data_IF_088611219260
#
_entry.id   IF_088611219260
#
_cell.length_a   1.000
_cell.length_b   1.000
_cell.length_c   1.000
_cell.angle_alpha   90.00
_cell.angle_beta   90.00
_cell.angle_gamma   90.00
#
_symmetry.space_group_name_H-M   'P 1'
#
loop_
_entity.id
_entity.type
_entity.pdbx_description
1 polymer ?
#
# COMPACT_ATOMS: atom_id res chain seq x y z
N UNK A 1 6.64 -15.72 68.43
CA UNK A 1 7.29 -14.39 68.24
C UNK A 1 8.77 -14.60 66.93
N UNK A 2 9.48 -15.22 66.90
CA UNK A 2 10.80 -15.57 65.93
C UNK A 2 10.00 -15.86 64.75
N UNK A 3 8.87 -16.65 64.32
CA UNK A 3 8.50 -16.75 63.12
C UNK A 3 7.68 -15.80 62.56
N UNK A 4 7.18 -14.56 62.42
CA UNK A 4 6.76 -13.10 62.27
C UNK A 4 7.97 -12.71 62.18
N UNK A 5 9.15 -12.60 62.34
CA UNK A 5 10.34 -11.48 62.42
C UNK A 5 11.08 -12.39 61.58
N UNK A 6 11.05 -13.57 60.71
CA UNK A 6 11.30 -14.18 59.51
C UNK A 6 11.18 -13.82 58.10
N UNK A 7 9.28 -14.27 58.89
CA UNK A 7 8.82 -13.82 57.66
C UNK A 7 8.60 -12.76 56.87
N UNK A 8 8.75 -11.16 58.26
CA UNK A 8 8.91 -9.95 57.51
C UNK A 8 10.31 -9.65 57.22
N UNK A 9 11.01 -10.29 57.59
CA UNK A 9 12.28 -10.51 56.68
C UNK A 9 12.80 -10.47 55.54
N UNK A 10 11.87 -11.87 54.87
CA UNK A 10 11.69 -12.48 53.65
C UNK A 10 10.87 -11.70 52.97
N UNK A 11 9.89 -11.23 53.48
CA UNK A 11 9.03 -9.63 52.32
C UNK A 11 9.75 -8.57 52.40
N UNK A 12 10.68 -8.01 52.94
CA UNK A 12 11.27 -7.03 52.63
C UNK A 12 12.39 -7.31 51.76
N UNK A 13 12.68 -8.01 51.64
CA UNK A 13 14.02 -8.54 50.83
C UNK A 13 13.39 -9.01 49.30
N UNK A 14 12.21 -9.66 49.45
CA UNK A 14 11.47 -10.15 48.08
C UNK A 14 11.17 -8.62 47.42
N UNK A 15 11.09 -7.59 47.93
CA UNK A 15 10.11 -6.27 47.39
C UNK A 15 11.50 -5.69 47.02
N UNK A 16 12.97 -5.34 48.14
CA UNK A 16 14.02 -4.86 47.99
C UNK A 16 14.41 -5.49 46.65
N UNK A 17 14.70 -6.43 45.77
CA UNK A 17 15.13 -7.01 45.32
C UNK A 17 14.31 -6.86 43.65
N UNK A 18 13.17 -7.11 43.95
CA UNK A 18 11.77 -6.94 42.46
C UNK A 18 12.35 -5.21 42.73
N UNK A 19 12.05 -4.36 43.60
CA UNK A 19 12.45 -2.81 43.00
C UNK A 19 13.77 -2.93 42.46
N UNK A 20 14.69 -2.82 42.72
CA UNK A 20 16.05 -3.36 42.33
C UNK A 20 16.26 -3.84 40.80
N UNK A 21 15.36 -4.72 40.50
CA UNK A 21 15.33 -6.06 39.35
C UNK A 21 14.71 -4.92 37.92
N UNK A 22 13.72 -4.17 38.75
CA UNK A 22 13.09 -3.12 38.06
C UNK A 22 13.83 -2.20 37.61
N UNK A 23 14.39 -1.25 38.30
CA UNK A 23 15.14 0.02 38.10
C UNK A 23 16.10 -0.59 37.14
N UNK A 24 16.74 -1.45 37.04
CA UNK A 24 17.84 -1.86 36.53
C UNK A 24 17.49 -2.21 35.00
N UNK A 25 16.37 -2.77 34.86
CA UNK A 25 15.72 -3.26 33.33
C UNK A 25 15.26 -2.18 32.31
N UNK A 26 14.32 -0.82 33.13
CA UNK A 26 13.57 -0.03 32.35
C UNK A 26 14.24 0.65 31.36
N UNK A 27 15.93 1.89 31.94
CA UNK A 27 16.24 2.32 31.06
C UNK A 27 16.98 1.80 29.68
N UNK A 28 17.28 0.21 30.03
CA UNK A 28 18.08 -0.22 28.45
C UNK A 28 16.48 -0.48 27.79
N UNK A 29 15.53 -0.76 28.18
CA UNK A 29 13.89 -0.85 27.23
C UNK A 29 13.25 0.45 26.74
N UNK A 30 13.91 1.38 27.51
CA UNK A 30 13.24 2.84 26.92
C UNK A 30 14.04 3.73 25.82
N UNK A 31 15.42 3.45 25.93
CA UNK A 31 16.40 3.91 24.56
C UNK A 31 15.62 2.75 23.62
N UNK A 32 15.70 1.43 23.27
CA UNK A 32 15.56 0.59 22.18
C UNK A 32 14.32 1.03 21.77
N UNK A 33 13.03 1.36 22.54
CA UNK A 33 11.86 1.94 21.90
C UNK A 33 11.98 2.74 21.59
N UNK A 34 12.65 4.22 22.18
CA UNK A 34 12.73 5.20 21.32
C UNK A 34 13.58 5.49 20.23
N UNK A 35 14.76 4.56 19.98
CA UNK A 35 15.45 4.46 19.14
C UNK A 35 14.92 3.34 17.29
N UNK A 36 13.99 2.87 18.13
CA UNK A 36 12.95 2.04 17.05
C UNK A 36 11.88 3.25 16.50
N UNK A 37 11.12 3.87 17.64
CA UNK A 37 9.91 4.81 17.54
C UNK A 37 10.55 6.27 16.25
N UNK A 38 11.90 6.82 16.07
CA UNK A 38 12.87 7.61 15.60
C UNK A 38 12.63 7.00 14.13
N UNK A 39 13.55 5.81 13.84
CA UNK A 39 13.92 5.19 13.12
C UNK A 39 13.13 4.64 12.09
N UNK A 40 11.34 4.00 12.46
CA UNK A 40 10.88 4.00 11.41
C UNK A 40 10.46 4.62 10.43
N UNK A 41 10.72 4.09 9.05
CA UNK A 41 10.05 5.49 8.10
C UNK A 41 8.70 5.27 8.16
N UNK A 42 8.04 6.59 8.52
CA UNK A 42 6.63 7.30 8.51
C UNK A 42 6.21 6.53 7.36
N UNK A 43 5.27 5.70 7.42
CA UNK A 43 4.36 4.93 6.53
C UNK A 43 3.68 5.72 6.09
N UNK A 44 3.94 7.02 5.27
CA UNK A 44 2.91 7.97 4.53
C UNK A 44 2.14 7.22 4.15
N UNK A 45 0.46 7.68 4.02
CA UNK A 45 -0.51 7.43 3.44
C UNK A 45 -0.21 7.31 1.98
N UNK A 46 -0.04 8.43 1.32
CA UNK A 46 0.49 8.14 0.67
C UNK A 46 1.07 7.73 -0.84
N UNK A 47 2.42 6.53 0.28
CA UNK A 47 2.79 5.63 -0.34
C UNK A 47 1.82 4.61 -1.35
N UNK A 48 1.35 4.24 -0.40
CA UNK A 48 -0.08 3.33 -0.34
C UNK A 48 -1.49 3.98 -1.21
N UNK A 49 -1.39 5.52 -1.16
CA UNK A 49 -2.56 6.03 -2.80
C UNK A 49 -1.24 5.50 -3.52
N UNK A 50 -0.33 5.62 -3.87
CA UNK A 50 0.55 6.26 -5.40
C UNK A 50 0.46 4.92 -5.75
N UNK A 51 0.08 3.47 -4.98
CA UNK A 51 0.81 2.65 -5.51
C UNK A 51 -0.62 1.98 -6.62
N UNK A 52 -1.71 2.70 -6.47
CA UNK A 52 -2.82 2.24 -7.12
C UNK A 52 -2.64 2.73 -8.49
N UNK A 53 -1.91 3.95 -9.26
CA UNK A 53 -1.32 3.63 -10.77
C UNK A 53 -0.47 3.45 -11.25
N UNK A 54 -0.45 2.86 -12.30
CA UNK A 54 0.89 2.82 -13.35
C UNK A 54 1.80 3.63 -13.52
N UNK A 55 3.24 3.46 -13.03
CA UNK A 55 3.93 5.02 -13.36
C UNK A 55 4.18 5.04 -14.80
N UNK A 56 4.34 6.17 -14.94
CA UNK A 56 5.13 5.99 -16.36
C UNK A 56 4.18 6.82 -17.28
N UNK A 57 4.44 7.15 -18.62
CA UNK A 57 3.67 7.28 -19.89
C UNK A 57 2.93 6.24 -20.76
N UNK A 58 2.53 6.13 -21.77
CA UNK A 58 2.00 5.89 -22.55
C UNK A 58 3.26 4.74 -23.38
N UNK A 59 3.01 3.58 -23.75
CA UNK A 59 4.40 3.04 -24.37
C UNK A 59 4.34 3.99 -25.77
N UNK A 60 5.29 3.76 -26.08
CA UNK A 60 5.44 4.46 -27.33
C UNK A 60 5.35 3.92 -28.62
N UNK A 61 4.51 2.66 -28.62
CA UNK A 61 3.83 1.50 -29.64
C UNK A 61 2.86 0.33 -29.01
N UNK A 62 1.63 0.67 -29.49
CA UNK A 62 0.87 -0.05 -28.35
C UNK A 62 1.11 -1.28 -28.22
N UNK A 63 0.78 -1.84 -27.45
CA UNK A 63 1.29 -3.73 -27.07
C UNK A 63 -0.23 -3.95 -26.89
N UNK A 64 -0.24 -5.32 -27.00
CA UNK A 64 -1.53 -6.19 -26.44
C UNK A 64 -2.02 -6.09 -24.91
N UNK A 65 -0.76 -6.22 -24.04
CA UNK A 65 -0.98 -5.48 -22.52
C UNK A 65 -1.49 -4.64 -22.57
N UNK A 66 -0.85 -3.14 -23.00
CA UNK A 66 -0.80 -1.87 -22.97
C UNK A 66 -2.47 -1.75 -23.59
N UNK A 67 -3.39 -1.95 -24.62
CA UNK A 67 -4.36 -2.57 -25.14
C UNK A 67 -5.45 -2.71 -24.05
N UNK A 68 -5.10 -3.77 -23.58
CA UNK A 68 -5.70 -5.17 -22.88
C UNK A 68 -6.21 -3.68 -20.96
N UNK A 69 -4.95 -3.16 -20.74
CA UNK A 69 -4.97 -2.14 -19.50
C UNK A 69 -6.09 -1.11 -19.48
N UNK A 70 -5.41 -0.36 -21.14
CA UNK A 70 -6.48 0.83 -21.35
C UNK A 70 -8.02 0.56 -21.62
N UNK A 71 -8.70 -0.47 -22.20
CA UNK A 71 -9.97 -0.99 -22.09
C UNK A 71 -10.42 -1.86 -21.34
N UNK A 72 -9.82 -2.09 -20.01
CA UNK A 72 -9.90 -3.40 -18.88
C UNK A 72 -10.70 -4.17 -19.23
N UNK A 73 -10.08 -4.67 -19.98
CA UNK A 73 -10.43 -6.25 -20.88
C UNK A 73 -8.92 -7.11 -20.69
N UNK A 74 -9.57 -8.62 -20.35
CA UNK A 74 -8.38 -9.39 -20.84
C UNK A 74 -7.96 -9.47 -21.76
N UNK A 75 -6.77 -9.82 -22.12
CA UNK A 75 -5.57 -9.51 -23.26
C UNK A 75 -6.49 -10.90 -24.23
N UNK A 76 -7.09 -11.83 -23.42
CA UNK A 76 -7.79 -12.82 -24.98
C UNK A 76 -9.31 -12.22 -24.56
N UNK A 77 -9.64 -11.83 -24.28
CA UNK A 77 -10.92 -11.24 -24.08
C UNK A 77 -12.12 -10.99 -25.81
N UNK A 78 -13.23 -11.52 -25.73
CA UNK A 78 -14.05 -11.31 -27.20
C UNK A 78 -14.22 -10.22 -27.46
N UNK A 79 -14.33 -10.44 -29.30
CA UNK A 79 -14.16 -9.16 -29.67
C UNK A 79 -15.83 -8.12 -29.27
N UNK A 80 -16.11 -9.00 -28.99
CA UNK A 80 -17.84 -8.46 -28.13
C UNK A 80 -17.49 -7.65 -27.20
N UNK A 81 -16.48 -7.49 -26.44
CA UNK A 81 -16.32 -7.43 -24.81
C UNK A 81 -15.30 -6.46 -25.23
N UNK A 82 -14.30 -6.66 -26.08
CA UNK A 82 -13.50 -4.99 -26.57
C UNK A 82 -14.83 -4.17 -27.17
N UNK A 83 -15.33 -4.18 -28.17
CA UNK A 83 -16.26 -3.20 -28.84
C UNK A 83 -17.19 -2.86 -27.39
N UNK A 84 -17.78 -3.44 -26.35
CA UNK A 84 -18.53 -2.61 -25.79
C UNK A 84 -18.00 -2.21 -24.55
N UNK A 85 -16.52 -2.17 -24.28
CA UNK A 85 -15.90 -1.87 -23.57
C UNK A 85 -15.15 -0.34 -24.00
N UNK A 86 -15.01 -0.63 -25.41
CA UNK A 86 -14.54 0.73 -26.24
C UNK A 86 -15.64 1.53 -25.98
N UNK A 87 -17.04 1.15 -26.41
CA UNK A 87 -18.22 2.71 -26.74
C UNK A 87 -18.30 2.95 -25.25
N UNK A 88 -18.22 2.31 -24.27
CA UNK A 88 -18.07 3.00 -22.85
C UNK A 88 -17.08 3.59 -22.56
N UNK A 89 -16.00 3.34 -22.90
CA UNK A 89 -14.64 3.95 -22.48
C UNK A 89 -14.67 5.82 -23.05
N UNK A 90 -15.00 5.37 -24.57
CA UNK A 90 -15.33 6.05 -25.29
C UNK A 90 -16.33 7.08 -25.50
N UNK A 91 -17.32 6.92 -24.86
CA UNK A 91 -18.25 7.56 -24.57
C UNK A 91 -17.76 9.30 -23.19
N UNK A 92 -17.32 8.61 -22.55
CA UNK A 92 -17.06 9.36 -21.61
C UNK A 92 -15.48 10.10 -21.92
N UNK A 93 -14.67 9.59 -22.53
CA UNK A 93 -13.31 10.32 -23.12
C UNK A 93 -13.63 10.93 -24.49
N UNK A 94 -14.78 11.24 -25.09
CA UNK A 94 -14.56 11.71 -26.08
C UNK A 94 -14.70 13.18 -26.12
N UNK A 95 -13.49 13.65 -27.24
CA UNK A 95 -13.03 15.21 -27.33
C UNK A 95 -14.43 16.27 -27.16
N UNK A 96 -15.50 16.04 -28.00
CA UNK A 96 -16.94 17.02 -28.08
C UNK A 96 -17.66 16.82 -26.50
N UNK A 97 -17.22 15.93 -25.63
CA UNK A 97 -17.75 15.94 -24.10
C UNK A 97 -16.65 16.43 -23.51
N UNK A 98 -15.62 17.05 -23.87
CA UNK A 98 -14.76 17.73 -23.43
C UNK A 98 -13.55 16.64 -22.93
N UNK A 99 -13.26 15.78 -23.38
CA UNK A 99 -12.53 14.50 -23.58
C UNK A 99 -11.21 14.96 -24.05
N UNK A 100 -9.86 14.22 -23.88
CA UNK A 100 -8.51 14.75 -24.23
C UNK A 100 -8.74 13.90 -25.60
N UNK A 101 -8.47 14.53 -26.78
CA UNK A 101 -7.99 14.19 -28.42
C UNK A 101 -7.29 13.09 -28.21
N UNK A 102 -6.17 13.01 -27.39
CA UNK A 102 -4.80 12.10 -27.36
C UNK A 102 -4.96 11.15 -26.76
N UNK A 103 -6.03 10.81 -25.43
CA UNK A 103 -6.78 9.56 -24.87
C UNK A 103 -7.71 8.70 -25.55
N UNK A 104 -8.16 9.62 -26.34
CA UNK A 104 -9.54 9.17 -27.43
C UNK A 104 -8.48 8.48 -28.76
N UNK A 105 -7.53 9.42 -29.07
CA UNK A 105 -6.88 7.90 -30.03
C UNK A 105 -5.72 6.61 -29.41
N UNK A 106 -5.44 7.13 -28.58
CA UNK A 106 -5.00 5.61 -27.70
C UNK A 106 -6.13 4.80 -27.26
N UNK A 107 -7.57 5.07 -26.72
CA UNK A 107 -8.29 4.37 -27.17
C UNK A 107 -8.75 3.50 -27.99
N UNK A 108 -8.96 4.14 -29.41
CA UNK A 108 -9.19 3.70 -30.64
C UNK A 108 -7.77 2.43 -31.05
N UNK A 109 -6.97 3.03 -30.74
CA UNK A 109 -5.60 1.97 -30.79
C UNK A 109 -5.60 1.31 -30.63
N UNK A 110 -6.17 0.96 -29.07
CA UNK A 110 -6.12 -0.56 -27.91
C UNK A 110 -6.97 -1.50 -28.68
N UNK A 111 -8.23 -0.65 -29.16
CA UNK A 111 -9.55 -1.01 -29.92
C UNK A 111 -9.11 -2.02 -30.68
N UNK A 112 -8.26 -1.59 -31.68
CA UNK A 112 -7.89 -1.56 -33.38
C UNK A 112 -6.77 -2.78 -32.84
N UNK A 113 -6.09 -2.69 -31.99
CA UNK A 113 -5.17 -4.11 -31.66
C UNK A 113 -5.76 -5.09 -31.14
N UNK A 114 -6.37 -5.26 -30.66
CA UNK A 114 -7.43 -6.14 -29.65
C UNK A 114 -8.69 -6.97 -30.22
N UNK A 115 -8.89 -5.67 -31.89
CA UNK A 115 -10.17 -5.94 -32.34
C UNK A 115 -9.67 -6.59 -34.01
N UNK A 116 -8.16 -7.16 -33.42
CA UNK A 116 -7.47 -8.04 -34.88
C UNK A 116 -7.48 -9.73 -34.76
#
# INVERSE_FOLDING_TARGET
MASSVILAGLGLAAVGFGARFVIRTIPALGKKMADTVYNVPKLDSKIFASSKYYKGGFEPKMTKREAALILNVSPNASQQKVRAAYKRMMLTNHPDRGGSPFISSKLSEAKDLLDK
#
